data_IF_109483058910
#
_entry.id   IF_109483058910
#
_cell.length_a   1.000
_cell.length_b   1.000
_cell.length_c   1.000
_cell.angle_alpha   90.00
_cell.angle_beta   90.00
_cell.angle_gamma   90.00
#
_symmetry.space_group_name_H-M   'P 1'
#
loop_
_entity.id
_entity.type
_entity.pdbx_description
1 polymer ?
#
# COMPACT_ATOMS: atom_id res chain seq x y z
N UNK A 1 66.55 -17.82 77.46
CA UNK A 1 65.83 -18.66 76.19
C UNK A 1 64.26 -17.85 76.28
N UNK A 2 64.30 -17.30 75.23
CA UNK A 2 62.55 -16.95 74.87
C UNK A 2 62.65 -17.95 73.54
N UNK A 3 61.29 -18.04 73.29
CA UNK A 3 60.69 -18.74 72.41
C UNK A 3 60.82 -18.33 71.03
N UNK A 4 61.20 -19.09 69.93
CA UNK A 4 60.96 -18.65 68.21
C UNK A 4 59.78 -18.00 67.83
N UNK A 5 59.71 -16.68 67.10
CA UNK A 5 58.36 -15.97 67.04
C UNK A 5 57.50 -17.27 65.62
N UNK A 6 56.05 -16.98 65.37
CA UNK A 6 55.34 -18.27 64.94
C UNK A 6 55.00 -18.06 63.39
N UNK A 7 55.83 -19.53 62.51
CA UNK A 7 55.54 -19.67 61.13
C UNK A 7 54.25 -18.83 60.56
N UNK A 8 54.53 -17.36 60.06
CA UNK A 8 53.23 -17.60 58.79
C UNK A 8 53.34 -18.12 57.83
N UNK A 9 51.99 -18.96 58.61
CA UNK A 9 51.16 -19.79 56.94
C UNK A 9 50.81 -19.05 56.10
N UNK A 10 51.91 -19.20 55.07
CA UNK A 10 51.32 -18.61 53.71
C UNK A 10 49.66 -18.60 53.25
N UNK A 11 49.45 -17.91 53.23
CA UNK A 11 48.08 -18.35 52.43
C UNK A 11 48.05 -18.40 50.99
N UNK A 12 47.56 -19.33 50.18
CA UNK A 12 47.06 -19.40 48.51
C UNK A 12 46.87 -17.90 48.47
N UNK A 13 47.29 -17.44 47.50
CA UNK A 13 47.66 -16.40 46.57
C UNK A 13 46.38 -16.32 45.85
N UNK A 14 45.58 -15.06 45.97
CA UNK A 14 44.36 -15.40 45.08
C UNK A 14 44.38 -15.63 43.24
N UNK A 15 43.75 -16.80 43.29
CA UNK A 15 43.43 -17.49 41.97
C UNK A 15 43.65 -16.42 40.84
N UNK A 16 44.24 -16.46 40.00
CA UNK A 16 43.92 -15.88 38.46
C UNK A 16 42.81 -16.21 38.09
N UNK A 17 42.66 -14.96 36.90
CA UNK A 17 40.77 -15.23 37.01
C UNK A 17 40.40 -16.04 36.09
N UNK A 18 39.35 -16.70 36.56
CA UNK A 18 38.80 -17.94 35.71
C UNK A 18 38.44 -17.99 33.81
N UNK A 19 38.25 -16.52 33.54
CA UNK A 19 38.07 -16.45 32.16
C UNK A 19 39.10 -17.23 31.11
N UNK A 20 40.38 -17.42 31.87
CA UNK A 20 41.34 -18.14 30.61
C UNK A 20 41.18 -19.37 30.25
N UNK A 21 40.45 -19.92 31.72
CA UNK A 21 40.32 -21.49 31.18
C UNK A 21 38.99 -21.65 30.80
N UNK A 22 37.75 -20.25 30.63
CA UNK A 22 36.49 -20.85 30.13
C UNK A 22 36.64 -20.56 29.05
N UNK A 23 37.59 -19.84 28.59
CA UNK A 23 37.71 -19.28 26.84
C UNK A 23 38.54 -20.46 26.07
N UNK A 24 39.44 -21.21 26.82
CA UNK A 24 40.01 -22.73 26.37
C UNK A 24 39.18 -23.44 25.93
N UNK A 25 38.14 -23.63 27.28
CA UNK A 25 36.82 -24.40 27.34
C UNK A 25 36.04 -24.21 25.74
N UNK A 26 35.48 -23.34 25.63
CA UNK A 26 34.78 -22.44 24.65
C UNK A 26 35.62 -22.81 22.96
N UNK A 27 36.79 -22.47 22.80
CA UNK A 27 37.71 -22.86 21.90
C UNK A 27 37.35 -24.43 21.50
N UNK A 28 37.79 -25.41 22.36
CA UNK A 28 37.33 -26.80 22.44
C UNK A 28 35.79 -27.15 21.73
N UNK A 29 35.17 -26.38 22.48
CA UNK A 29 34.00 -26.86 22.22
C UNK A 29 33.90 -26.67 20.88
N UNK A 30 33.39 -25.47 20.39
CA UNK A 30 33.71 -24.87 18.98
C UNK A 30 34.54 -25.65 18.66
N UNK A 31 35.66 -25.61 18.36
CA UNK A 31 36.32 -27.22 17.23
C UNK A 31 35.87 -28.49 17.52
N UNK A 32 35.44 -29.15 18.55
CA UNK A 32 34.24 -29.92 18.05
C UNK A 32 32.31 -30.26 17.37
N UNK A 33 32.09 -28.97 17.22
CA UNK A 33 31.47 -28.63 16.51
C UNK A 33 31.27 -28.11 15.39
N UNK A 34 32.45 -27.71 14.88
CA UNK A 34 33.17 -27.19 13.71
C UNK A 34 33.35 -28.27 12.70
N UNK A 35 32.17 -28.25 11.49
CA UNK A 35 31.52 -29.05 10.59
C UNK A 35 30.57 -30.25 10.85
N UNK A 36 30.43 -30.38 11.93
CA UNK A 36 29.51 -31.33 12.13
C UNK A 36 28.30 -30.56 11.17
N UNK A 37 27.56 -31.73 10.95
CA UNK A 37 26.12 -32.09 10.62
C UNK A 37 25.16 -32.69 11.07
N UNK A 38 24.94 -33.19 12.48
CA UNK A 38 24.04 -33.83 12.90
C UNK A 38 23.31 -32.76 13.32
N UNK A 39 22.24 -33.46 13.46
CA UNK A 39 20.69 -32.83 13.80
C UNK A 39 21.29 -31.97 15.05
N UNK A 40 20.69 -31.02 15.29
CA UNK A 40 20.85 -29.97 16.55
C UNK A 40 22.31 -29.89 16.80
N UNK A 41 23.26 -29.84 15.63
CA UNK A 41 24.28 -29.09 15.84
C UNK A 41 24.50 -27.75 15.92
N UNK A 42 23.34 -26.93 14.91
CA UNK A 42 23.41 -25.47 15.08
C UNK A 42 22.46 -24.98 15.74
N UNK A 43 21.66 -25.78 16.85
CA UNK A 43 21.13 -25.11 17.87
C UNK A 43 22.21 -25.29 18.96
N UNK A 44 23.33 -26.14 18.92
CA UNK A 44 24.30 -26.26 20.07
C UNK A 44 25.38 -24.94 19.50
N UNK A 45 25.59 -24.94 18.33
CA UNK A 45 26.37 -23.63 18.27
C UNK A 45 25.71 -22.60 18.28
N UNK A 46 24.68 -22.23 18.25
CA UNK A 46 23.99 -21.09 18.75
C UNK A 46 24.28 -20.67 20.28
N UNK A 47 24.04 -21.70 21.02
CA UNK A 47 24.11 -21.59 22.76
C UNK A 47 25.72 -21.18 22.76
N UNK A 48 26.19 -21.97 22.33
CA UNK A 48 27.87 -21.29 22.60
C UNK A 48 28.30 -19.81 21.98
N UNK A 49 27.91 -19.64 20.77
CA UNK A 49 27.79 -18.24 20.07
C UNK A 49 27.27 -17.12 21.22
N UNK A 50 26.15 -17.17 21.83
CA UNK A 50 25.65 -16.80 23.05
C UNK A 50 26.85 -16.45 23.87
N UNK A 51 27.26 -17.47 24.70
CA UNK A 51 28.39 -17.42 25.55
C UNK A 51 29.84 -16.55 25.09
N UNK A 52 29.83 -16.93 24.10
CA UNK A 52 31.07 -16.22 23.22
C UNK A 52 30.69 -14.65 23.25
N UNK A 53 29.41 -14.46 22.70
CA UNK A 53 29.51 -12.74 22.86
C UNK A 53 29.18 -12.20 24.40
N UNK A 54 28.40 -13.60 24.99
CA UNK A 54 28.21 -12.88 26.62
C UNK A 54 29.64 -12.18 26.99
N UNK A 55 30.61 -13.05 27.03
CA UNK A 55 31.76 -13.03 27.42
C UNK A 55 32.94 -12.21 26.74
N UNK A 56 32.45 -11.53 25.50
CA UNK A 56 32.51 -10.37 24.51
C UNK A 56 31.94 -9.35 25.26
N UNK A 57 31.14 -8.73 25.53
CA UNK A 57 30.08 -8.18 26.34
C UNK A 57 30.31 -7.48 27.50
N UNK A 58 30.69 -8.42 28.34
CA UNK A 58 31.52 -7.96 29.62
C UNK A 58 32.81 -7.99 29.77
N UNK A 59 33.81 -7.85 27.92
CA UNK A 59 34.83 -7.40 27.88
C UNK A 59 36.66 -8.43 28.29
N UNK A 60 35.56 -9.34 28.06
CA UNK A 60 36.75 -10.51 28.34
C UNK A 60 37.11 -10.73 26.74
N UNK A 61 38.40 -11.09 26.20
CA UNK A 61 39.16 -11.31 24.96
C UNK A 61 39.01 -12.47 24.91
N UNK A 62 38.10 -12.42 23.92
CA UNK A 62 37.88 -13.80 23.37
C UNK A 62 38.37 -14.08 21.64
N UNK A 63 39.39 -13.18 21.48
CA UNK A 63 39.57 -12.62 19.36
C UNK A 63 40.61 -13.99 19.39
N UNK A 64 41.07 -15.10 20.60
CA UNK A 64 41.84 -16.20 20.08
C UNK A 64 40.27 -17.39 19.56
N UNK A 65 39.42 -17.15 19.43
CA UNK A 65 38.42 -17.88 19.22
C UNK A 65 37.72 -17.60 17.31
N UNK A 66 38.45 -16.71 17.23
CA UNK A 66 38.51 -16.31 15.94
C UNK A 66 37.77 -17.16 14.81
N UNK A 67 38.87 -18.45 14.37
CA UNK A 67 38.75 -19.40 13.22
C UNK A 67 37.87 -19.96 13.53
N UNK A 68 37.88 -20.48 15.00
CA UNK A 68 37.22 -21.75 15.40
C UNK A 68 35.18 -20.93 15.28
N UNK A 69 34.95 -19.81 15.19
CA UNK A 69 33.67 -19.02 15.41
C UNK A 69 33.21 -18.87 13.93
N UNK A 70 34.77 -18.43 12.94
CA UNK A 70 34.13 -18.33 11.60
C UNK A 70 34.40 -19.86 10.93
N UNK A 71 34.66 -21.02 11.18
CA UNK A 71 34.46 -22.44 10.99
C UNK A 71 33.34 -22.88 11.02
N UNK A 72 32.91 -22.21 12.73
CA UNK A 72 31.50 -22.58 12.90
C UNK A 72 29.95 -22.04 11.99
N UNK A 73 30.28 -20.66 11.70
CA UNK A 73 29.53 -20.20 10.57
C UNK A 73 29.71 -20.76 9.21
N UNK A 74 30.01 -21.91 8.92
CA UNK A 74 30.08 -22.26 7.74
C UNK A 74 28.88 -23.35 7.39
N UNK A 75 27.52 -22.64 7.34
CA UNK A 75 26.59 -22.71 7.30
C UNK A 75 25.01 -21.73 6.96
N UNK A 76 24.27 -22.31 6.91
CA UNK A 76 23.24 -21.21 6.04
C UNK A 76 22.19 -21.17 6.90
N UNK A 77 22.32 -21.66 8.21
CA UNK A 77 21.74 -20.74 9.19
C UNK A 77 21.76 -19.09 9.51
N UNK A 78 21.21 -18.07 8.98
CA UNK A 78 21.17 -16.99 9.28
C UNK A 78 21.27 -16.16 10.61
N UNK A 79 20.76 -16.74 11.75
CA UNK A 79 20.88 -16.87 12.71
C UNK A 79 22.30 -16.44 13.37
N UNK A 80 22.87 -18.01 13.18
CA UNK A 80 24.49 -18.11 13.46
C UNK A 80 25.05 -17.30 12.80
N UNK A 81 24.82 -17.21 11.25
CA UNK A 81 25.89 -15.63 10.45
C UNK A 81 26.00 -14.08 10.79
N UNK A 82 24.36 -13.69 11.80
CA UNK A 82 24.62 -12.53 12.08
C UNK A 82 25.54 -12.84 13.37
N UNK A 83 25.11 -13.37 14.30
CA UNK A 83 26.05 -14.03 15.85
C UNK A 83 27.43 -13.73 15.63
N UNK A 84 28.23 -14.46 13.80
CA UNK A 84 29.22 -14.91 13.48
C UNK A 84 29.42 -13.36 13.47
N UNK A 85 28.91 -12.25 12.48
CA UNK A 85 29.61 -10.90 12.07
C UNK A 85 29.57 -9.91 12.90
N UNK A 86 28.44 -10.02 14.17
CA UNK A 86 28.45 -8.80 15.54
C UNK A 86 29.66 -9.27 15.51
N UNK A 87 30.77 -10.66 15.87
CA UNK A 87 31.62 -10.99 16.11
C UNK A 87 33.02 -10.46 16.10
N UNK A 88 32.58 -11.06 14.59
CA UNK A 88 33.92 -10.49 13.67
C UNK A 88 33.99 -8.81 13.57
N UNK A 89 32.86 -8.36 13.26
CA UNK A 89 33.22 -6.79 13.29
C UNK A 89 33.21 -5.82 14.67
N UNK A 90 33.37 -6.83 15.59
CA UNK A 90 33.96 -6.03 16.71
C UNK A 90 35.26 -6.24 16.93
N UNK A 91 36.01 -7.37 17.13
CA UNK A 91 37.10 -7.67 16.81
C UNK A 91 38.07 -6.66 15.52
N UNK A 92 37.43 -6.36 14.73
CA UNK A 92 37.91 -6.12 13.35
C UNK A 92 38.37 -4.34 13.61
N UNK A 93 37.65 -3.33 14.28
CA UNK A 93 37.69 -2.38 14.79
C UNK A 93 39.40 -2.11 15.59
N UNK A 94 39.92 -3.09 16.13
CA UNK A 94 40.92 -3.02 17.04
C UNK A 94 42.27 -3.66 16.81
N UNK A 95 42.39 -4.73 15.37
CA UNK A 95 43.26 -5.49 15.23
C UNK A 95 43.22 -5.48 13.90
N UNK A 96 44.33 -4.90 13.46
CA UNK A 96 44.13 -4.96 11.17
C UNK A 96 44.73 -6.14 10.73
N UNK A 97 44.99 -7.35 11.80
CA UNK A 97 45.39 -8.85 10.87
C UNK A 97 43.69 -9.85 11.15
N UNK A 98 42.89 -9.79 12.26
CA UNK A 98 41.52 -9.74 12.15
C UNK A 98 40.89 -8.92 11.26
N UNK A 99 41.06 -7.75 11.24
CA UNK A 99 40.45 -7.12 10.51
C UNK A 99 40.36 -7.37 8.71
N UNK A 100 41.81 -7.68 8.55
CA UNK A 100 41.81 -8.23 6.90
C UNK A 100 41.41 -9.72 6.74
N UNK A 101 41.00 -10.69 7.53
CA UNK A 101 40.93 -11.72 8.04
C UNK A 101 39.10 -11.53 7.61
N UNK A 102 38.48 -10.68 8.76
CA UNK A 102 37.05 -10.27 8.52
C UNK A 102 36.60 -9.76 7.25
N UNK A 103 37.43 -8.96 6.72
CA UNK A 103 37.12 -8.65 5.38
C UNK A 103 36.71 -9.59 4.16
N UNK A 104 38.01 -10.55 4.30
CA UNK A 104 38.22 -11.99 3.45
C UNK A 104 36.91 -12.70 3.89
N UNK A 105 36.60 -13.35 4.67
CA UNK A 105 35.22 -13.64 5.32
C UNK A 105 34.34 -13.42 4.20
N UNK A 106 33.92 -11.88 5.10
CA UNK A 106 32.84 -11.66 4.16
C UNK A 106 32.81 -10.90 2.84
N UNK A 107 33.64 -11.16 2.32
CA UNK A 107 33.97 -10.92 0.77
C UNK A 107 33.96 -12.37 0.15
N UNK A 108 33.93 -13.43 1.22
CA UNK A 108 33.56 -14.55 0.71
C UNK A 108 31.99 -14.95 0.77
N UNK A 109 31.71 -14.85 1.93
CA UNK A 109 30.07 -14.95 2.28
C UNK A 109 29.26 -13.65 1.21
N UNK A 110 29.48 -12.77 0.69
CA UNK A 110 28.70 -11.67 -0.56
C UNK A 110 28.65 -12.87 -1.60
N UNK A 111 29.09 -14.03 -1.86
CA UNK A 111 29.21 -14.77 -2.94
C UNK A 111 28.76 -16.25 -3.08
N UNK A 112 28.06 -16.44 -1.20
CA UNK A 112 27.22 -17.06 -1.36
C UNK A 112 26.12 -17.55 -1.80
N UNK A 113 25.46 -18.58 -2.09
CA UNK A 113 24.47 -19.12 -2.40
C UNK A 113 22.90 -18.44 -2.15
N UNK A 114 23.08 -18.69 -1.18
CA UNK A 114 21.93 -17.94 -0.16
C UNK A 114 21.88 -16.16 -0.18
N UNK A 115 20.62 -15.37 -0.89
CA UNK A 115 21.19 -14.01 -1.33
C UNK A 115 20.54 -13.21 0.35
N UNK A 116 20.15 -14.11 1.18
CA UNK A 116 20.12 -13.30 2.51
C UNK A 116 21.54 -13.63 2.87
N UNK A 117 22.58 -14.68 3.28
CA UNK A 117 23.75 -14.25 3.34
C UNK A 117 24.30 -13.53 2.61
N UNK A 118 24.26 -13.35 1.46
CA UNK A 118 25.19 -12.15 0.45
C UNK A 118 24.73 -10.89 1.29
N UNK A 119 23.18 -10.88 1.20
CA UNK A 119 23.25 -8.97 1.90
C UNK A 119 23.16 -9.03 3.04
N UNK A 120 23.19 -9.85 4.02
CA UNK A 120 24.04 -9.56 5.34
C UNK A 120 25.32 -9.52 5.15
N UNK A 121 26.00 -10.21 4.75
CA UNK A 121 27.42 -10.19 4.39
C UNK A 121 27.82 -8.42 3.52
N UNK A 122 27.66 -8.28 2.67
CA UNK A 122 27.34 -6.86 1.84
C UNK A 122 27.12 -6.17 3.13
N UNK A 123 25.92 -5.97 4.04
CA UNK A 123 25.62 -5.34 4.75
C UNK A 123 26.61 -5.05 6.14
N UNK A 124 26.94 -6.08 6.47
CA UNK A 124 28.18 -5.99 7.46
C UNK A 124 29.31 -5.32 7.09
N UNK A 125 29.86 -5.66 5.76
CA UNK A 125 30.79 -5.31 5.07
C UNK A 125 31.27 -3.54 5.24
N UNK A 126 29.98 -3.08 4.66
CA UNK A 126 29.96 -1.92 4.39
C UNK A 126 29.88 -0.99 5.95
N UNK A 127 29.58 -1.28 6.40
CA UNK A 127 29.62 -1.03 8.58
C UNK A 127 30.83 -1.11 8.81
N UNK A 128 31.75 -1.97 8.32
CA UNK A 128 33.03 -1.88 9.21
C UNK A 128 33.69 -0.80 9.31
N UNK A 129 34.59 -0.82 10.15
CA UNK A 129 35.23 0.68 10.54
C UNK A 129 36.84 0.32 11.12
N UNK A 130 37.50 0.07 9.71
CA UNK A 130 38.76 -0.05 9.75
C UNK A 130 39.44 0.69 8.62
N UNK A 131 40.56 1.11 8.90
CA UNK A 131 41.48 1.68 7.77
C UNK A 131 41.69 0.82 6.29
N UNK A 132 41.12 1.87 5.57
CA UNK A 132 41.76 1.42 4.01
C UNK A 132 40.50 0.38 3.38
N UNK A 133 39.59 0.09 4.32
CA UNK A 133 38.03 -0.62 3.54
C UNK A 133 37.84 -0.44 2.33
N UNK A 134 38.00 1.17 1.88
CA UNK A 134 37.78 1.65 0.66
C UNK A 134 37.80 0.97 -0.55
N UNK A 135 38.98 0.51 -0.84
CA UNK A 135 39.45 -0.33 -1.69
C UNK A 135 38.88 -2.13 -1.92
N UNK A 136 38.79 -2.45 -0.59
CA UNK A 136 37.78 -3.73 -0.26
C UNK A 136 36.27 -4.14 -0.61
N UNK A 137 35.45 -2.52 -1.19
CA UNK A 137 34.29 -2.79 -1.46
C UNK A 137 33.71 -2.71 -2.51
N UNK A 138 34.48 -1.74 -3.22
CA UNK A 138 34.33 -1.82 -4.69
C UNK A 138 33.49 -2.75 -5.43
N UNK A 139 34.52 -3.91 -5.62
CA UNK A 139 34.33 -5.23 -5.90
C UNK A 139 32.66 -5.85 -5.57
N UNK A 140 32.84 -6.25 -3.98
CA UNK A 140 31.38 -6.45 -3.58
C UNK A 140 29.89 -5.49 -3.89
N UNK A 141 30.37 -4.14 -3.78
CA UNK A 141 29.57 -3.47 -4.07
C UNK A 141 28.80 -3.24 -5.59
N UNK A 142 29.54 -3.41 -6.43
CA UNK A 142 29.62 -3.59 -8.17
C UNK A 142 29.03 -4.59 -8.58
N UNK A 143 29.49 -6.21 -7.76
CA UNK A 143 28.88 -7.76 -8.14
C UNK A 143 27.38 -7.75 -7.05
N UNK A 144 26.78 -6.54 -6.04
CA UNK A 144 25.41 -6.73 -4.90
C UNK A 144 24.58 -5.56 -6.06
N UNK A 145 25.35 -4.90 -6.54
CA UNK A 145 24.15 -4.28 -7.32
C UNK A 145 23.42 -4.41 -8.45
N UNK A 146 23.97 -5.73 -9.40
CA UNK A 146 24.12 -6.77 -10.16
C UNK A 146 23.61 -8.00 -10.13
N UNK A 147 23.72 -7.86 -8.68
CA UNK A 147 22.75 -9.29 -7.87
C UNK A 147 21.26 -9.80 -8.81
N UNK A 148 20.83 -10.66 -8.71
CA UNK A 148 19.43 -11.46 -8.97
C UNK A 148 18.39 -11.40 -8.06
N UNK A 149 18.90 -11.31 -6.84
CA UNK A 149 18.00 -10.99 -5.75
C UNK A 149 17.86 -9.40 -5.30
N UNK A 150 16.53 -8.98 -5.71
CA UNK A 150 15.97 -7.45 -4.61
C UNK A 150 17.12 -7.01 -3.41
N UNK A 151 16.87 -7.86 -2.53
CA UNK A 151 17.20 -7.67 -1.32
C UNK A 151 18.51 -7.49 -1.52
N UNK A 152 19.61 -8.05 -2.72
CA UNK A 152 21.31 -7.67 -1.72
C UNK A 152 21.00 -6.73 -2.83
N UNK A 153 20.52 -6.04 -3.94
CA UNK A 153 20.71 -4.92 -4.44
C UNK A 153 20.40 -3.75 -4.03
N UNK A 154 19.42 -3.96 -2.90
CA UNK A 154 18.80 -2.71 -1.96
C UNK A 154 20.01 -3.18 -0.88
N UNK A 155 20.57 -3.65 -0.30
CA UNK A 155 21.80 -3.54 0.42
C UNK A 155 23.52 -2.85 -0.10
N UNK A 156 23.00 -3.58 -1.22
CA UNK A 156 24.69 -2.66 -2.54
C UNK A 156 23.81 -1.30 -2.35
N UNK A 157 22.71 -0.52 -2.85
CA UNK A 157 22.47 0.35 -3.52
C UNK A 157 22.75 1.53 -1.63
N UNK A 158 22.47 1.04 -0.49
CA UNK A 158 22.72 2.00 0.79
C UNK A 158 24.09 1.60 1.04
N UNK A 159 25.07 0.48 0.41
CA UNK A 159 26.32 0.37 0.74
C UNK A 159 27.06 1.62 0.14
N UNK A 160 26.31 1.97 -1.65
CA UNK A 160 27.30 3.03 -2.29
C UNK A 160 27.26 4.12 -1.09
N UNK A 161 25.64 4.23 -1.12
CA UNK A 161 25.77 6.00 -0.30
C UNK A 161 26.97 5.82 0.61
N UNK A 162 26.83 4.70 1.74
CA UNK A 162 28.17 4.66 3.07
C UNK A 162 29.24 4.77 2.10
N UNK A 163 29.62 4.45 0.78
CA UNK A 163 30.99 4.51 0.56
C UNK A 163 30.93 5.74 0.07
N UNK A 164 30.30 6.39 -0.57
CA UNK A 164 30.18 8.12 -1.36
C UNK A 164 30.68 8.98 -0.07
N UNK A 165 30.01 8.82 1.44
CA UNK A 165 30.62 9.35 2.58
C UNK A 165 31.17 8.95 2.62
N UNK A 166 32.28 8.32 2.57
CA UNK A 166 33.58 7.51 2.89
C UNK A 166 34.42 8.44 2.04
N UNK A 167 34.50 7.96 0.83
CA UNK A 167 35.44 7.86 -0.32
C UNK A 167 34.51 8.42 -1.46
N UNK A 168 34.30 9.94 -1.66
CA UNK A 168 33.60 10.81 -3.47
C UNK A 168 34.55 10.26 -4.14
N UNK A 169 35.81 10.28 -4.23
CA UNK A 169 36.45 9.62 -5.54
C UNK A 169 36.42 8.09 -5.97
N UNK A 170 36.27 7.47 -4.88
CA UNK A 170 36.12 6.05 -5.16
C UNK A 170 34.42 5.50 -5.49
N UNK A 171 33.75 6.43 -5.27
CA UNK A 171 32.37 6.30 -5.72
C UNK A 171 32.39 6.88 -7.29
N UNK A 172 32.72 7.71 -7.41
CA UNK A 172 33.05 8.66 -8.80
C UNK A 172 34.03 7.26 -9.80
N UNK A 173 34.55 7.17 -9.37
CA UNK A 173 35.65 6.21 -10.16
C UNK A 173 35.07 5.31 -10.48
N UNK A 174 34.23 4.27 -9.49
CA UNK A 174 34.01 3.22 -10.17
C UNK A 174 32.62 3.18 -10.86
N UNK A 175 31.68 4.40 -11.33
CA UNK A 175 30.92 4.75 -11.43
C UNK A 175 29.40 4.27 -10.96
N UNK A 176 29.35 4.26 -9.72
CA UNK A 176 28.66 3.82 -9.13
C UNK A 176 26.98 4.66 -9.50
N UNK A 177 27.12 6.43 -9.59
CA UNK A 177 26.01 7.19 -9.80
C UNK A 177 25.47 6.58 -10.71
N UNK A 178 26.36 6.25 -12.37
CA UNK A 178 25.13 6.09 -13.14
C UNK A 178 24.77 4.74 -13.44
N UNK A 179 25.32 3.67 -12.56
CA UNK A 179 24.40 2.35 -12.51
C UNK A 179 23.36 2.26 -11.49
N UNK A 180 23.67 3.16 -10.36
CA UNK A 180 22.04 3.44 -9.53
C UNK A 180 21.08 4.21 -10.42
N UNK A 181 21.06 5.23 -11.67
CA UNK A 181 20.37 6.14 -12.01
C UNK A 181 19.87 4.95 -13.26
N UNK A 182 20.77 4.31 -13.42
CA UNK A 182 20.77 2.84 -14.51
C UNK A 182 19.25 1.70 -13.64
N UNK A 183 19.34 1.45 -12.58
CA UNK A 183 18.60 0.76 -11.49
C UNK A 183 17.28 1.38 -11.33
N UNK A 184 17.36 2.57 -11.07
CA UNK A 184 16.22 3.79 -10.89
C UNK A 184 14.93 3.41 -11.95
N UNK A 185 15.60 3.45 -12.96
CA UNK A 185 14.81 3.54 -14.30
C UNK A 185 14.30 1.74 -14.62
N UNK A 186 15.20 1.25 -14.42
CA UNK A 186 15.04 -0.09 -14.90
C UNK A 186 14.88 -1.25 -13.97
N UNK A 187 15.13 -1.42 -13.09
CA UNK A 187 14.78 -2.34 -11.89
C UNK A 187 13.53 -2.86 -11.57
N UNK A 188 13.21 -3.95 -11.81
CA UNK A 188 11.47 -4.38 -11.53
C UNK A 188 11.05 -4.37 -10.05
N UNK A 189 12.03 -4.04 -8.67
CA UNK A 189 11.72 -3.97 -7.42
C UNK A 189 11.29 -2.64 -6.97
N UNK A 190 10.35 -2.36 -6.43
CA UNK A 190 9.81 -0.91 -6.42
C UNK A 190 10.73 -0.41 -5.08
N UNK A 191 11.13 -1.25 -3.87
CA UNK A 191 12.10 -0.71 -2.81
C UNK A 191 13.66 -0.58 -3.74
N UNK A 192 13.80 -1.42 -4.01
CA UNK A 192 15.50 -0.93 -4.89
C UNK A 192 15.41 0.49 -5.56
N UNK A 193 14.13 0.89 -6.45
CA UNK A 193 14.03 1.90 -6.86
C UNK A 193 14.05 2.98 -6.03
N UNK A 194 13.40 2.68 -4.97
CA UNK A 194 12.86 3.52 -3.85
C UNK A 194 14.14 4.49 -3.12
N UNK A 195 15.31 3.27 -3.03
CA UNK A 195 16.42 3.75 -2.29
C UNK A 195 17.05 4.07 -3.57
N UNK A 196 17.07 4.09 -4.82
CA UNK A 196 18.31 4.60 -5.79
C UNK A 196 17.72 5.74 -5.84
N UNK A 197 16.35 6.11 -5.71
CA UNK A 197 16.13 7.46 -6.14
C UNK A 197 16.78 8.14 -4.83
N UNK A 198 16.95 7.71 -3.44
CA UNK A 198 17.02 8.74 -2.38
C UNK A 198 18.46 8.84 -2.20
N UNK A 199 19.51 7.79 -2.48
CA UNK A 199 20.77 8.08 -2.56
C UNK A 199 21.21 8.69 -3.77
N UNK A 200 20.82 8.64 -4.47
CA UNK A 200 21.32 9.67 -5.84
C UNK A 200 20.58 10.71 -5.92
N UNK A 201 19.70 11.48 -4.99
CA UNK A 201 19.18 12.32 -4.05
C UNK A 201 20.07 13.47 -3.31
N UNK A 202 20.65 12.69 -2.35
CA UNK A 202 21.24 12.73 -1.81
C UNK A 202 22.80 13.15 -2.26
N UNK A 203 23.23 11.94 -3.22
CA UNK A 203 24.65 12.45 -3.71
C UNK A 203 24.85 13.44 -4.75
N UNK A 204 23.76 13.65 -5.42
CA UNK A 204 23.63 15.06 -6.05
C UNK A 204 23.37 16.35 -5.52
N UNK A 205 22.51 16.45 -3.87
CA UNK A 205 22.10 17.01 -3.57
C UNK A 205 23.60 17.55 -3.01
N UNK A 206 24.48 16.95 -2.67
CA UNK A 206 25.98 16.90 -1.70
C UNK A 206 27.11 17.56 -2.73
N UNK A 207 26.78 17.06 -3.60
CA UNK A 207 27.67 17.86 -5.50
C UNK A 207 27.22 18.97 -6.21
N UNK A 208 25.79 19.16 -5.83
CA UNK A 208 25.25 20.41 -6.45
C UNK A 208 26.10 21.81 -6.16
N UNK A 209 26.97 21.75 -4.76
CA UNK A 209 27.17 22.66 -4.59
C UNK A 209 28.96 23.05 -5.44
N UNK A 210 29.49 22.25 -5.81
CA UNK A 210 30.71 22.17 -6.45
C UNK A 210 30.57 21.62 -8.22
N UNK A 211 29.12 20.97 -8.78
CA UNK A 211 29.24 21.42 -9.87
C UNK A 211 28.18 21.10 -10.63
N UNK A 212 27.53 22.24 -11.12
CA UNK A 212 26.69 22.42 -12.48
C UNK A 212 25.71 21.53 -13.07
N UNK A 213 26.42 20.19 -13.23
CA UNK A 213 26.39 19.14 -14.12
C UNK A 213 25.30 18.48 -12.72
N UNK A 214 25.90 18.13 -11.60
CA UNK A 214 25.02 17.63 -10.57
C UNK A 214 23.61 18.25 -10.20
N UNK A 215 23.70 19.81 -10.47
CA UNK A 215 22.60 20.49 -10.36
C UNK A 215 21.55 19.51 -11.14
N UNK A 216 21.66 19.95 -12.87
CA UNK A 216 20.71 19.46 -13.57
C UNK A 216 20.26 17.29 -12.91
N UNK A 217 21.56 17.37 -12.95
CA UNK A 217 20.95 15.67 -12.32
C UNK A 217 19.87 15.67 -10.94
N UNK A 218 19.85 16.25 -10.62
CA UNK A 218 18.75 16.24 -9.39
C UNK A 218 17.70 16.79 -9.59
N UNK A 219 18.09 17.72 -10.75
CA UNK A 219 16.34 18.17 -11.01
C UNK A 219 15.87 17.45 -11.79
N UNK A 220 16.48 16.24 -12.77
CA UNK A 220 16.12 15.61 -13.33
C UNK A 220 15.42 14.48 -12.96
N UNK A 221 15.89 13.74 -11.72
CA UNK A 221 15.21 13.06 -11.02
C UNK A 221 13.72 13.36 -9.96
N UNK A 222 13.45 15.09 -10.31
CA UNK A 222 12.42 15.65 -9.92
C UNK A 222 11.16 15.59 -10.79
N UNK A 223 11.77 15.29 -12.48
CA UNK A 223 11.13 15.96 -13.72
C UNK A 223 9.41 14.75 -13.74
N UNK A 224 8.82 15.63 -14.09
CA UNK A 224 7.76 14.77 -14.55
C UNK A 224 7.47 13.35 -15.12
N UNK A 225 8.17 13.02 -15.96
CA UNK A 225 8.47 11.58 -16.40
C UNK A 225 8.79 10.43 -15.28
N UNK A 226 9.87 10.94 -14.63
CA UNK A 226 10.56 10.17 -13.47
C UNK A 226 9.47 10.02 -12.38
N UNK A 227 9.01 10.67 -12.00
CA UNK A 227 7.62 11.62 -10.81
C UNK A 227 6.52 10.87 -11.48
N UNK A 228 5.77 10.57 -12.34
CA UNK A 228 4.62 9.61 -13.28
C UNK A 228 5.25 8.40 -13.36
N UNK A 229 6.54 7.91 -13.90
CA UNK A 229 7.09 6.56 -13.86
C UNK A 229 6.88 6.31 -12.48
N UNK A 230 7.01 6.72 -11.15
CA UNK A 230 7.17 6.13 -10.21
C UNK A 230 5.91 6.24 -8.97
N UNK A 231 4.95 7.16 -9.36
CA UNK A 231 3.63 7.05 -8.90
C UNK A 231 2.71 5.92 -9.95
N UNK A 232 2.85 5.48 -11.16
CA UNK A 232 2.39 4.68 -11.60
C UNK A 232 2.69 3.12 -11.37
N UNK A 233 4.18 3.23 -10.85
CA UNK A 233 4.63 1.61 -10.32
C UNK A 233 4.11 1.72 -8.83
N UNK A 234 3.79 2.60 -8.06
CA UNK A 234 2.87 3.04 -6.89
C UNK A 234 1.44 2.38 -6.79
N UNK A 235 0.87 2.98 -8.45
CA UNK A 235 -0.46 3.04 -8.61
C UNK A 235 -0.99 1.20 -8.34
N UNK A 236 -0.23 0.52 -9.24
CA UNK A 236 -0.42 -0.67 -9.09
C UNK A 236 -0.12 -1.50 -7.87
N UNK A 237 0.47 -0.68 -6.82
CA UNK A 237 0.65 -1.21 -5.52
C UNK A 237 -0.82 -1.11 -4.82
N UNK A 238 -1.27 0.24 -5.28
CA UNK A 238 -2.38 0.90 -4.65
C UNK A 238 -3.43 -0.09 -5.25
N UNK A 239 -3.66 -0.27 -6.09
CA UNK A 239 -5.23 -1.53 -6.28
C UNK A 239 -4.95 -2.53 -5.56
N UNK A 240 -3.81 -3.62 -4.82
CA UNK A 240 -3.59 -4.79 -4.18
C UNK A 240 -3.61 -3.96 -2.75
N UNK A 241 -3.41 -3.24 -2.48
CA UNK A 241 -2.82 -2.43 -0.88
C UNK A 241 -4.70 -1.93 -0.77
N UNK A 242 -5.12 -1.57 -1.77
CA UNK A 242 -6.86 -1.07 -1.67
C UNK A 242 -7.58 -2.54 -1.34
N UNK A 243 -6.98 -3.54 -1.91
CA UNK A 243 -8.11 -4.88 -1.45
C UNK A 243 -8.62 -5.07 -0.63
N UNK A 244 -9.86 -5.81 0.33
CA UNK A 244 -10.13 -6.11 1.52
C UNK A 244 -8.97 -7.23 2.02
N UNK A 245 -8.66 -7.32 3.16
CA UNK A 245 -7.84 -8.36 4.16
C UNK A 245 -8.47 -9.70 3.01
N UNK A 246 -9.26 -10.24 3.35
CA UNK A 246 -9.97 -11.32 3.06
C UNK A 246 -9.59 -11.88 1.40
N UNK A 247 -9.09 -10.59 0.78
CA UNK A 247 -8.72 -11.23 -0.83
C UNK A 247 -7.70 -10.34 -0.82
N UNK A 248 -6.10 -10.87 0.43
CA UNK A 248 -4.98 -10.12 0.29
C UNK A 248 -4.99 -9.40 0.23
N UNK A 249 -5.51 -7.82 0.06
CA UNK A 249 -5.08 -6.69 0.16
C UNK A 249 -4.89 -5.99 1.86
N UNK A 250 -4.05 -4.74 2.12
CA UNK A 250 -4.03 -4.32 3.46
C UNK A 250 -5.34 -3.82 3.95
N UNK A 251 -6.71 -3.98 3.34
CA UNK A 251 -7.75 -2.81 3.76
C UNK A 251 -7.80 -1.64 3.58
N UNK A 252 -6.69 -0.29 2.75
CA UNK A 252 -6.63 0.33 2.94
C UNK A 252 -7.37 1.13 2.07
N UNK A 253 -8.21 1.81 2.25
CA UNK A 253 -9.21 3.08 1.11
C UNK A 253 -8.53 3.55 -0.14
N UNK A 254 -8.96 2.65 -0.82
CA UNK A 254 -8.98 3.64 -2.30
C UNK A 254 -9.56 5.36 -1.96
N UNK A 255 -8.72 6.55 -2.59
CA UNK A 255 -9.14 7.03 -1.79
C UNK A 255 -10.13 8.07 -3.08
N UNK A 256 -9.96 7.64 -4.38
CA UNK A 256 -10.51 7.87 -5.11
C UNK A 256 -11.89 7.34 -5.45
N UNK A 257 -12.44 6.41 -4.63
CA UNK A 257 -13.56 5.12 -5.01
C UNK A 257 -13.96 5.81 -3.59
N UNK A 258 -13.14 5.87 -2.50
CA UNK A 258 -13.78 6.14 -1.06
C UNK A 258 -14.45 7.87 -1.28
N UNK A 259 -13.81 8.95 -2.03
CA UNK A 259 -14.47 10.05 -2.29
C UNK A 259 -15.23 10.17 -3.20
N UNK A 260 -15.74 9.26 -3.94
CA UNK A 260 -16.49 9.11 -4.82
C UNK A 260 -17.64 8.91 -3.99
N UNK A 261 -17.71 7.62 -2.98
CA UNK A 261 -18.99 8.05 -2.44
C UNK A 261 -19.29 8.19 -1.67
N UNK A 262 -18.72 9.87 -0.69
CA UNK A 262 -18.72 10.79 -0.48
C UNK A 262 -19.47 11.42 -0.95
N UNK A 263 -18.69 11.84 -2.26
CA UNK A 263 -19.64 12.71 -3.09
C UNK A 263 -21.13 12.15 -3.38
N UNK A 264 -21.43 10.99 -3.79
CA UNK A 264 -22.71 10.42 -3.51
C UNK A 264 -23.59 10.09 -2.09
N UNK A 265 -23.02 10.38 -1.33
CA UNK A 265 -23.83 10.71 0.18
C UNK A 265 -24.46 12.18 -0.14
N UNK A 266 -23.39 13.39 -0.88
CA UNK A 266 -24.25 14.59 -0.99
C UNK A 266 -24.84 14.27 -1.46
N UNK A 267 -24.93 14.09 -2.68
CA UNK A 267 -26.57 13.93 -3.82
C UNK A 267 -27.80 13.11 -2.97
N UNK A 268 -26.99 11.91 -2.40
CA UNK A 268 -28.19 11.42 -1.55
C UNK A 268 -28.71 12.76 -0.67
N UNK A 269 -28.07 13.04 0.50
CA UNK A 269 -28.51 14.39 1.16
C UNK A 269 -29.03 15.37 1.21
N UNK A 270 -28.66 15.58 -0.62
CA UNK A 270 -29.09 17.44 -1.12
C UNK A 270 -30.78 16.67 -1.96
N UNK A 271 -30.91 15.70 -1.91
CA UNK A 271 -32.29 14.96 -2.19
C UNK A 271 -33.47 15.01 -1.14
N UNK A 272 -33.01 13.96 0.05
CA UNK A 272 -33.90 14.04 1.30
C UNK A 272 -34.01 15.09 1.67
N UNK A 273 -32.73 15.72 2.22
CA UNK A 273 -32.82 17.21 2.82
C UNK A 273 -32.87 18.25 2.61
N UNK A 274 -33.63 18.65 1.89
CA UNK A 274 -34.18 19.95 1.03
C UNK A 274 -34.32 20.97 2.07
N UNK A 275 -35.21 20.81 3.12
CA UNK A 275 -35.40 21.57 4.30
C UNK A 275 -34.11 21.99 4.82
N UNK A 276 -33.33 21.72 4.63
CA UNK A 276 -32.05 22.28 5.89
C UNK A 276 -31.91 23.63 5.25
N UNK A 277 -31.03 23.92 6.01
CA UNK A 277 -29.82 25.45 5.65
C UNK A 277 -29.00 25.28 4.79
N UNK A 278 -28.44 24.41 4.52
CA UNK A 278 -27.71 23.80 3.92
C UNK A 278 -27.62 23.73 2.35
N UNK A 279 -28.72 22.93 2.49
CA UNK A 279 -29.38 22.46 1.01
C UNK A 279 -30.38 23.57 0.88
N UNK A 280 -30.57 24.81 1.07
CA UNK A 280 -31.17 25.70 0.76
C UNK A 280 -30.41 26.80 0.20
N UNK A 281 -28.97 26.81 0.70
CA UNK A 281 -27.91 27.67 0.05
C UNK A 281 -27.79 26.71 -1.13
N UNK A 282 -27.67 25.51 -1.29
CA UNK A 282 -27.17 25.40 -2.53
C UNK A 282 -28.23 25.16 -3.60
N UNK A 283 -29.52 25.08 -3.47
CA UNK A 283 -30.66 25.28 -4.04
C UNK A 283 -30.65 26.71 -4.64
N UNK A 284 -30.53 27.83 -3.66
CA UNK A 284 -30.45 29.30 -4.26
C UNK A 284 -29.10 29.51 -5.34
N UNK A 285 -28.19 28.75 -4.87
CA UNK A 285 -26.90 28.85 -5.83
C UNK A 285 -27.01 28.09 -6.96
N UNK A 286 -27.45 26.91 -6.90
CA UNK A 286 -26.66 25.91 -7.91
C UNK A 286 -28.53 25.50 -8.40
N UNK A 287 -29.62 25.66 -8.26
CA UNK A 287 -30.91 25.28 -8.34
C UNK A 287 -31.22 24.07 -8.19
N UNK A 288 -30.26 22.79 -6.85
CA UNK A 288 -30.39 22.10 -6.33
C UNK A 288 -29.99 20.75 -6.87
N UNK A 289 -30.69 20.01 -6.37
CA UNK A 289 -30.85 18.19 -6.67
C UNK A 289 -30.74 17.97 -8.02
N UNK A 290 -32.13 18.42 -8.67
CA UNK A 290 -32.66 18.51 -9.93
C UNK A 290 -31.21 19.26 -11.22
N UNK A 291 -30.77 20.21 -10.64
CA UNK A 291 -29.65 20.67 -11.78
C UNK A 291 -27.95 20.36 -11.66
N UNK A 292 -28.02 18.78 -10.52
CA UNK A 292 -27.39 18.31 -10.94
C UNK A 292 -27.26 17.23 -12.55
N UNK A 293 -28.28 16.72 -12.53
CA UNK A 293 -29.12 15.97 -13.88
C UNK A 293 -28.88 17.11 -15.48
N UNK A 294 -28.85 18.55 -15.16
CA UNK A 294 -29.39 19.33 -16.76
C UNK A 294 -27.80 19.26 -17.20
N UNK A 295 -28.25 19.62 -18.31
CA UNK A 295 -26.76 20.14 -19.33
C UNK A 295 -26.44 21.25 -19.30
N UNK A 296 -27.15 22.60 -18.59
CA UNK A 296 -27.15 23.68 -18.94
C UNK A 296 -25.14 24.01 -17.31
N UNK A 297 -24.22 24.19 -18.20
CA UNK A 297 -23.69 24.62 -17.54
C UNK A 297 -23.45 26.54 -16.99
N UNK A 298 -23.63 26.82 -15.49
CA UNK A 298 -23.54 28.06 -15.32
C UNK A 298 -22.16 28.30 -14.73
N UNK A 299 -21.79 29.57 -15.80
CA UNK A 299 -20.51 30.14 -15.93
C UNK A 299 -19.56 30.46 -14.58
N UNK A 300 -19.72 30.09 -13.54
CA UNK A 300 -19.77 30.56 -12.13
C UNK A 300 -19.77 29.39 -11.17
N UNK A 301 -19.91 27.97 -12.02
CA UNK A 301 -19.71 26.61 -10.66
C UNK A 301 -18.39 26.66 -9.85
N UNK A 302 -18.55 26.69 -8.63
CA UNK A 302 -17.43 26.18 -8.14
C UNK A 302 -16.95 24.86 -8.24
N UNK A 303 -15.36 24.94 -8.02
CA UNK A 303 -14.84 23.08 -8.12
C UNK A 303 -15.54 22.20 -7.58
N UNK A 304 -16.07 22.08 -6.61
CA UNK A 304 -16.49 21.66 -5.99
C UNK A 304 -18.14 21.00 -6.27
N UNK A 305 -18.96 21.89 -6.96
CA UNK A 305 -20.10 21.34 -7.99
C UNK A 305 -19.68 20.82 -9.07
N UNK A 306 -18.54 21.26 -9.87
CA UNK A 306 -18.12 20.71 -10.88
C UNK A 306 -17.74 19.18 -11.18
N UNK A 307 -17.10 18.99 -9.45
CA UNK A 307 -17.02 17.28 -9.41
C UNK A 307 -18.29 16.63 -9.01
N UNK A 308 -19.00 16.81 -8.09
CA UNK A 308 -20.58 16.61 -7.96
C UNK A 308 -21.42 16.38 -9.35
N UNK A 309 -21.26 17.05 -10.22
CA UNK A 309 -21.67 16.91 -11.41
C UNK A 309 -21.27 16.17 -12.45
N UNK A 310 -19.79 16.13 -12.57
CA UNK A 310 -18.96 15.30 -13.50
C UNK A 310 -19.25 13.88 -13.36
N UNK A 311 -19.52 13.55 -12.01
CA UNK A 311 -19.78 12.04 -11.62
C UNK A 311 -21.20 11.09 -12.34
N UNK A 312 -22.07 12.46 -12.80
CA UNK A 312 -23.40 11.56 -12.73
C UNK A 312 -23.66 12.00 -14.27
N UNK A 313 -22.85 12.67 -15.19
CA UNK A 313 -23.76 12.99 -16.72
C UNK A 313 -23.54 11.46 -16.98
N UNK A 314 -24.42 11.19 -18.13
CA UNK A 314 -24.86 9.59 -18.49
C UNK A 314 -24.19 9.48 -19.27
N UNK A 315 -23.04 10.20 -20.15
CA UNK A 315 -22.06 9.92 -21.13
C UNK A 315 -20.88 9.31 -21.26
N UNK A 316 -20.31 9.10 -19.60
CA UNK A 316 -19.18 8.61 -19.02
C UNK A 316 -19.85 6.86 -18.57
N UNK A 317 -19.14 6.36 -19.33
CA UNK A 317 -19.08 4.67 -19.09
C UNK A 317 -19.26 4.13 -16.88
N UNK A 318 -20.12 4.00 -16.68
CA UNK A 318 -20.78 4.08 -14.87
C UNK A 318 -21.19 4.91 -14.51
N UNK A 319 -22.37 5.36 -14.43
CA UNK A 319 -22.84 6.13 -13.69
C UNK A 319 -23.79 5.17 -12.87
N UNK A 320 -22.50 4.33 -11.85
CA UNK A 320 -22.71 3.44 -10.81
C UNK A 320 -23.63 3.85 -9.68
N UNK A 321 -23.78 5.07 -9.40
CA UNK A 321 -24.79 6.09 -8.65
C UNK A 321 -26.09 5.45 -8.96
N UNK A 322 -26.74 6.22 -9.78
CA UNK A 322 -27.79 6.24 -10.86
C UNK A 322 -28.56 4.50 -11.14
N UNK A 323 -27.17 3.12 -11.06
CA UNK A 323 -27.84 2.23 -11.23
C UNK A 323 -28.42 1.97 -10.06
N UNK A 324 -27.70 2.24 -8.60
CA UNK A 324 -28.03 1.87 -7.86
C UNK A 324 -28.85 2.55 -6.63
N UNK A 325 -29.87 3.29 -7.60
CA UNK A 325 -30.87 3.73 -7.06
C UNK A 325 -32.25 3.11 -7.24
N UNK A 326 -33.60 3.10 -6.51
CA UNK A 326 -34.96 3.42 -7.35
C UNK A 326 -35.62 3.94 -6.55
N UNK A 327 -36.74 4.54 -7.10
CA UNK A 327 -37.33 5.74 -6.96
C UNK A 327 -38.45 5.26 -6.01
N UNK A 328 -39.45 5.66 -5.21
CA UNK A 328 -40.17 5.51 -4.17
C UNK A 328 -40.86 6.41 -4.63
N UNK A 329 -42.10 6.75 -5.03
CA UNK A 329 -43.29 7.62 -5.17
C UNK A 329 -44.01 7.38 -4.55
N UNK A 330 -44.53 8.62 -3.32
CA UNK A 330 -45.09 9.87 -2.77
C UNK A 330 -46.50 9.77 -3.07
N UNK A 331 -46.47 11.42 -2.54
CA UNK A 331 -47.54 12.05 -3.75
C UNK A 331 -47.20 12.21 -5.16
N UNK A 332 -45.71 12.37 -5.21
CA UNK A 332 -45.21 12.47 -7.19
C UNK A 332 -44.76 13.75 -7.32
N UNK A 333 -44.77 14.73 -6.20
CA UNK A 333 -44.30 16.18 -6.31
C UNK A 333 -42.51 16.20 -7.35
N UNK A 334 -42.16 15.66 -6.82
CA UNK A 334 -40.48 15.59 -6.95
C UNK A 334 -40.04 14.42 -8.69
N UNK A 335 -40.91 13.63 -8.71
CA UNK A 335 -40.88 13.26 -10.23
C UNK A 335 -41.65 12.94 -11.42
N UNK A 336 -40.90 13.72 -12.63
CA UNK A 336 -41.53 14.07 -13.86
C UNK A 336 -41.87 12.62 -14.45
N UNK A 337 -42.67 12.91 -14.90
CA UNK A 337 -43.73 11.43 -15.32
C UNK A 337 -42.99 10.67 -16.23
N UNK A 338 -42.66 11.61 -17.46
CA UNK A 338 -41.89 11.07 -18.55
C UNK A 338 -40.47 10.68 -18.47
N UNK A 339 -39.45 11.76 -17.55
CA UNK A 339 -38.33 11.88 -17.68
C UNK A 339 -37.33 11.24 -16.39
N UNK A 340 -38.04 10.68 -15.70
CA UNK A 340 -37.55 10.13 -14.84
C UNK A 340 -37.96 8.21 -14.13
N UNK A 341 -37.12 7.95 -13.78
CA UNK A 341 -36.88 5.84 -13.56
C UNK A 341 -37.69 5.96 -12.66
N UNK A 342 -39.07 5.89 -12.57
CA UNK A 342 -40.14 5.74 -11.04
C UNK A 342 -40.63 4.31 -11.43
N UNK A 343 -40.67 3.59 -12.30
CA UNK A 343 -42.02 2.32 -12.26
C UNK A 343 -40.54 1.46 -12.84
N UNK A 344 -40.49 1.15 -14.18
CA UNK A 344 -39.21 0.54 -14.64
C UNK A 344 -38.23 1.31 -14.08
N UNK A 345 -36.88 -0.33 -13.12
CA UNK A 345 -35.94 -0.30 -13.61
C UNK A 345 -34.72 -0.06 -15.25
N UNK A 346 -34.28 0.84 -15.14
CA UNK A 346 -33.58 1.55 -16.30
C UNK A 346 -34.26 1.75 -17.58
N UNK A 347 -35.46 2.32 -17.67
CA UNK A 347 -36.35 2.41 -18.86
C UNK A 347 -37.13 3.44 -18.55
N UNK A 348 -36.83 4.57 -19.19
CA UNK A 348 -38.04 5.76 -19.11
C UNK A 348 -39.01 5.81 -19.65
N UNK A 349 -40.22 6.05 -19.75
CA UNK A 349 -41.58 6.00 -19.68
C UNK A 349 -41.46 6.48 -21.36
N UNK A 350 -40.85 7.77 -21.38
CA UNK A 350 -40.50 8.53 -22.99
C UNK A 350 -39.83 7.41 -23.81
N UNK A 351 -38.55 6.58 -23.32
CA UNK A 351 -37.73 6.35 -24.31
C UNK A 351 -38.71 4.73 -25.02
N UNK A 352 -40.04 3.59 -23.81
CA UNK A 352 -40.48 3.20 -24.20
C UNK A 352 -41.86 3.25 -24.94
N UNK A 353 -42.21 4.49 -24.58
CA UNK A 353 -43.33 5.09 -25.60
C UNK A 353 -43.12 6.03 -25.97
N UNK A 354 -42.42 6.72 -26.98
CA UNK A 354 -41.94 7.83 -27.50
C UNK A 354 -43.05 8.90 -28.12
N UNK A 355 -43.97 7.52 -28.94
CA UNK A 355 -45.32 8.08 -29.66
C UNK A 355 -46.31 8.79 -28.74
N UNK A 356 -46.58 8.34 -27.84
CA UNK A 356 -47.70 8.96 -26.72
C UNK A 356 -47.11 10.24 -25.83
N UNK A 357 -45.66 9.94 -26.11
CA UNK A 357 -44.98 11.36 -25.34
C UNK A 357 -44.86 12.47 -26.11
N UNK A 358 -44.40 12.51 -27.62
CA UNK A 358 -44.57 13.72 -28.66
C UNK A 358 -45.80 14.09 -28.51
N UNK A 359 -46.85 13.41 -28.44
CA UNK A 359 -48.18 14.03 -28.35
C UNK A 359 -48.95 14.18 -26.86
N UNK A 360 -47.84 14.31 -25.55
CA UNK A 360 -48.89 14.78 -24.69
C UNK A 360 -48.61 15.74 -24.41
N UNK A 361 -49.50 16.91 -23.86
CA UNK A 361 -49.44 17.98 -23.13
C UNK A 361 -48.83 18.40 -22.06
N UNK A 362 -48.50 16.92 -21.53
CA UNK A 362 -47.75 16.83 -19.65
C UNK A 362 -46.51 16.15 -19.56
N UNK A 363 -45.97 16.46 -20.98
CA UNK A 363 -44.05 16.32 -21.21
C UNK A 363 -43.14 16.43 -19.85
N UNK A 364 -43.30 17.75 -19.44
CA UNK A 364 -42.89 18.10 -18.13
C UNK A 364 -43.12 18.08 -16.96
N UNK A 365 -44.32 17.50 -16.72
CA UNK A 365 -44.97 17.25 -15.29
C UNK A 365 -44.75 16.56 -14.58
N UNK A 366 -44.70 16.77 -13.12
CA UNK A 366 -44.66 15.97 -12.48
C UNK A 366 -45.97 14.72 -12.07
N UNK A 367 -45.75 13.43 -10.96
CA UNK A 367 -46.30 12.51 -11.47
C UNK A 367 -47.72 12.92 -10.24
N UNK A 368 -47.83 14.05 -9.52
CA UNK A 368 -49.03 14.65 -8.80
C UNK A 368 -49.60 14.98 -9.50
N UNK A 369 -49.33 16.01 -10.70
CA UNK A 369 -50.07 16.28 -11.71
C UNK A 369 -50.66 15.85 -12.91
N UNK A 370 -50.41 14.48 -13.20
CA UNK A 370 -50.67 13.60 -14.40
C UNK A 370 -52.13 12.96 -13.44
N UNK A 371 -52.69 13.65 -12.65
CA UNK A 371 -54.13 12.67 -12.29
C UNK A 371 -54.76 13.72 -11.26
N UNK A 372 -55.66 13.48 -10.37
CA UNK A 372 -56.62 13.52 -9.42
C UNK A 372 -56.96 12.87 -8.39
N UNK A 373 -57.29 12.65 -7.36
CA UNK A 373 -58.06 12.26 -6.49
C UNK A 373 -59.69 12.18 -6.35
N UNK A 374 -60.24 10.88 -6.51
CA UNK A 374 -61.46 10.81 -6.27
C UNK A 374 -61.62 10.22 -4.93
N UNK A 375 -63.17 9.90 -4.65
CA UNK A 375 -63.72 8.57 -3.54
C UNK A 375 -63.03 7.17 -3.84
N UNK A 376 -62.96 7.19 -4.94
CA UNK A 376 -62.06 5.83 -5.10
C UNK A 376 -60.60 5.45 -4.77
N UNK A 377 -59.64 7.12 -4.79
CA UNK A 377 -58.47 7.00 -5.06
C UNK A 377 -57.98 8.09 -5.94
N UNK A 378 -56.71 7.59 -6.59
CA UNK A 378 -55.98 8.16 -7.66
C UNK A 378 -56.66 7.96 -8.95
N UNK A 379 -56.72 8.81 -10.01
CA UNK A 379 -56.96 8.62 -11.27
C UNK A 379 -56.27 9.69 -11.99
N UNK A 380 -55.32 8.84 -13.07
CA UNK A 380 -54.84 9.42 -13.82
C UNK A 380 -55.33 10.01 -15.03
N UNK A 381 -55.28 11.42 -15.07
CA UNK A 381 -55.81 12.02 -16.48
C UNK A 381 -54.66 12.43 -17.45
N UNK A 382 -54.58 11.39 -18.67
CA UNK A 382 -53.33 11.93 -19.18
C UNK A 382 -54.11 12.82 -20.48
N UNK A 383 -53.63 14.03 -21.62
CA UNK A 383 -54.32 14.86 -22.22
C UNK A 383 -53.51 14.88 -23.14
N UNK A 384 -53.74 14.94 -24.31
CA UNK A 384 -53.56 14.87 -25.76
C UNK A 384 -53.17 15.73 -26.37
N UNK A 385 -52.75 15.85 -27.62
CA UNK A 385 -52.44 17.74 -28.16
C UNK A 385 -53.69 17.02 -29.41
N UNK A 386 -54.09 15.74 -29.75
CA UNK A 386 -55.17 15.42 -30.48
C UNK A 386 -55.73 14.04 -30.22
N UNK A 387 -56.75 13.40 -30.55
CA UNK A 387 -57.41 12.00 -30.88
C UNK A 387 -55.73 11.14 -31.17
N UNK A 388 -55.91 9.87 -29.91
CA UNK A 388 -55.84 8.99 -30.71
C UNK A 388 -56.26 8.05 -32.73
N UNK A 389 -54.99 7.31 -32.75
CA UNK A 389 -55.60 6.48 -34.13
C UNK A 389 -55.66 5.24 -33.73
N UNK A 390 -56.57 4.61 -34.12
CA UNK A 390 -56.23 3.44 -33.72
C UNK A 390 -55.84 2.28 -33.91
N UNK A 391 -54.96 2.39 -34.73
CA UNK A 391 -52.62 1.97 -34.92
C UNK A 391 -52.11 2.40 -33.18
N UNK A 392 -52.86 3.54 -33.02
CA UNK A 392 -52.18 4.03 -31.19
C UNK A 392 -53.00 3.44 -29.92
N UNK A 393 -54.05 2.14 -30.32
CA UNK A 393 -54.93 2.02 -29.22
C UNK A 393 -53.77 1.10 -28.31
N UNK A 394 -53.21 -0.21 -29.08
CA UNK A 394 -52.62 -1.04 -28.23
C UNK A 394 -51.41 -0.61 -27.78
N UNK A 395 -50.86 0.83 -28.33
CA UNK A 395 -49.64 1.38 -27.14
C UNK A 395 -50.29 1.83 -25.90
N UNK A 396 -51.69 2.96 -26.12
CA UNK A 396 -52.00 3.38 -25.11
C UNK A 396 -52.59 2.09 -24.00
N UNK A 397 -52.91 0.81 -24.50
CA UNK A 397 -53.20 0.11 -23.59
C UNK A 397 -52.43 -0.41 -22.63
N UNK A 398 -51.08 -0.93 -23.62
CA UNK A 398 -49.65 -1.13 -22.75
C UNK A 398 -49.14 -0.17 -21.55
N UNK A 399 -49.29 1.46 -22.26
CA UNK A 399 -48.82 2.46 -21.76
C UNK A 399 -49.75 2.51 -20.25
N UNK A 400 -51.13 2.33 -20.09
CA UNK A 400 -52.14 2.21 -19.25
C UNK A 400 -51.48 0.78 -18.25
N UNK A 401 -51.17 -0.38 -18.55
CA UNK A 401 -50.89 -0.92 -17.96
C UNK A 401 -49.19 -1.23 -17.02
N UNK A 402 -48.72 0.15 -17.55
CA UNK A 402 -47.23 0.26 -17.02
C UNK A 402 -47.72 1.19 -15.83
N UNK A 403 -48.64 1.88 -16.02
CA UNK A 403 -49.09 3.13 -15.24
C UNK A 403 -49.69 2.80 -13.65
N UNK A 404 -49.98 1.46 -13.94
CA UNK A 404 -51.22 0.44 -13.04
C UNK A 404 -50.07 0.19 -11.54
N UNK A 405 -50.77 -0.24 -10.59
CA UNK A 405 -50.16 -0.81 -9.61
C UNK A 405 -48.85 0.59 -9.08
N UNK A 406 -49.59 1.20 -9.20
CA UNK A 406 -48.41 2.58 -8.38
C UNK A 406 -49.51 3.30 -7.33
N UNK A 407 -49.37 3.13 -5.74
CA UNK A 407 -50.03 3.92 -5.05
C UNK A 407 -49.71 5.38 -4.50
N UNK A 408 -50.26 6.31 -5.32
CA UNK A 408 -49.69 7.35 -4.84
C UNK A 408 -50.60 8.02 -3.48
N UNK A 409 -49.79 8.72 -2.81
CA UNK A 409 -50.17 9.13 -1.60
C UNK A 409 -50.03 10.96 -1.53
N UNK A 410 -51.20 11.66 -0.73
CA UNK A 410 -51.17 12.91 -0.23
C UNK A 410 -49.72 12.92 0.54
N UNK A 411 -50.13 12.22 1.59
CA UNK A 411 -49.47 12.66 3.24
C UNK A 411 -48.19 11.80 2.88
N UNK A 412 -47.44 11.22 1.70
CA UNK A 412 -46.24 10.36 1.16
C UNK A 412 -45.16 11.50 0.88
N UNK A 413 -43.83 11.88 1.25
CA UNK A 413 -42.67 12.33 0.22
C UNK A 413 -42.02 11.46 -0.57
N UNK A 414 -41.70 11.45 -1.53
CA UNK A 414 -41.18 11.15 -2.51
C UNK A 414 -39.29 10.48 -2.17
N UNK A 415 -39.34 9.31 -1.85
CA UNK A 415 -37.77 8.96 -1.80
C UNK A 415 -36.86 8.11 -2.46
N UNK A 416 -35.91 8.25 -2.90
CA UNK A 416 -34.74 7.10 -2.98
C UNK A 416 -34.50 6.37 -2.21
N UNK A 417 -34.38 5.20 -2.64
CA UNK A 417 -34.31 3.68 -2.14
C UNK A 417 -33.06 3.50 -2.62
N UNK A 418 -32.03 3.13 -1.71
CA UNK A 418 -30.78 2.49 -2.06
C UNK A 418 -30.45 0.85 -2.23
N UNK A 419 -30.16 0.77 -3.42
CA UNK A 419 -30.36 -0.89 -3.99
C UNK A 419 -29.33 -1.18 -3.14
N UNK A 420 -27.84 -1.03 -3.15
CA UNK A 420 -26.50 -2.03 -2.01
C UNK A 420 -27.04 -1.60 -0.81
N UNK A 421 -27.98 -1.49 -0.25
CA UNK A 421 -27.87 -1.73 1.35
C UNK A 421 -29.87 -2.36 1.63
N UNK A 422 -29.94 -3.43 2.46
CA UNK A 422 -31.26 -3.47 2.61
C UNK A 422 -32.01 -2.48 3.56
N UNK A 423 -31.38 -1.79 4.03
CA UNK A 423 -32.38 -0.55 4.44
C UNK A 423 -32.64 0.20 4.18
N UNK A 424 -32.23 0.10 2.61
CA UNK A 424 -33.06 1.25 1.59
C UNK A 424 -31.89 2.35 2.23
N UNK A 425 -31.03 2.70 2.95
CA UNK A 425 -30.31 3.76 2.93
C UNK A 425 -28.93 3.88 2.51
N UNK A 426 -28.74 5.00 1.80
CA UNK A 426 -27.42 5.33 1.26
C UNK A 426 -26.45 5.35 2.53
N UNK A 427 -25.65 4.23 2.54
CA UNK A 427 -24.07 4.48 3.21
C UNK A 427 -22.86 4.61 2.74
N UNK A 428 -21.76 5.26 2.97
CA UNK A 428 -20.58 5.64 2.56
C UNK A 428 -20.24 3.60 2.39
N UNK A 429 -20.07 3.31 3.55
CA UNK A 429 -19.93 1.92 3.18
C UNK A 429 -20.71 0.66 2.50
N UNK A 430 -21.60 0.80 2.18
CA UNK A 430 -22.25 0.09 0.96
C UNK A 430 -21.85 0.56 -0.09
N UNK A 431 -22.01 1.78 -0.73
CA UNK A 431 -21.88 1.97 -1.92
C UNK A 431 -19.63 2.15 -1.96
N UNK A 432 -19.20 1.96 -1.15
CA UNK A 432 -17.69 1.33 -1.55
C UNK A 432 -17.60 0.06 -2.06
N UNK A 433 -18.48 -1.01 -0.85
CA UNK A 433 -18.15 -2.25 -1.41
C UNK A 433 -18.64 -2.85 -3.34
N UNK A 434 -19.87 -1.82 -3.53
CA UNK A 434 -20.35 -1.86 -4.25
C UNK A 434 -19.30 -1.75 -5.74
N UNK A 435 -18.57 -0.47 -5.19
CA UNK A 435 -17.53 0.36 -6.51
C UNK A 435 -16.08 -0.88 -6.18
N UNK A 436 -16.02 -1.55 -5.41
CA UNK A 436 -15.10 -2.27 -4.96
C UNK A 436 -15.61 -3.87 -6.27
N UNK A 437 -16.85 -4.39 -6.06
CA UNK A 437 -17.26 -5.75 -6.61
C UNK A 437 -17.64 -5.65 -7.99
N UNK A 438 -17.68 -4.52 -8.68
CA UNK A 438 -18.12 -4.17 -9.87
C UNK A 438 -16.28 -4.65 -10.73
N UNK A 439 -15.54 -4.50 -9.98
CA UNK A 439 -14.10 -4.49 -10.90
C UNK A 439 -13.33 -6.27 -10.78
N UNK A 440 -13.87 -7.47 -10.21
CA UNK A 440 -13.78 -8.35 -9.70
C UNK A 440 -14.62 -9.78 -9.62
N UNK A 441 -14.33 -10.99 -10.67
CA UNK A 441 -14.70 -12.39 -10.38
C UNK A 441 -15.19 -12.64 -9.01
N UNK A 442 -16.35 -13.15 -8.90
CA UNK A 442 -16.56 -13.87 -7.24
C UNK A 442 -15.49 -15.59 -7.22
N UNK A 443 -14.17 -15.53 -7.23
CA UNK A 443 -13.81 -16.38 -6.92
C UNK A 443 -12.47 -16.24 -6.38
N UNK A 444 -12.30 -16.80 -5.24
CA UNK A 444 -11.14 -16.86 -4.37
C UNK A 444 -11.14 -17.18 -2.88
N UNK A 445 -10.98 -18.56 -2.27
CA UNK A 445 -10.32 -19.12 -0.93
C UNK A 445 -10.05 -18.63 0.08
N UNK A 446 -10.52 -19.00 1.15
CA UNK A 446 -10.37 -18.45 2.70
C UNK A 446 -9.00 -18.31 2.91
N UNK A 447 -8.16 -18.57 2.48
CA UNK A 447 -6.26 -18.47 2.51
C UNK A 447 -6.37 -17.70 3.34
N UNK A 448 -6.29 -16.43 2.69
CA UNK A 448 -6.57 -14.71 3.04
C UNK A 448 -6.44 -14.53 4.90
N UNK A 449 -8.05 -14.72 4.82
CA UNK A 449 -8.63 -14.97 6.27
C UNK A 449 -8.05 -15.60 7.55
N UNK A 450 -6.98 -16.83 6.62
CA UNK A 450 -6.17 -17.36 7.56
C UNK A 450 -4.78 -16.78 7.83
N UNK A 451 -4.54 -16.42 7.08
CA UNK A 451 -3.30 -15.21 7.08
C UNK A 451 -3.06 -14.43 8.02
N UNK A 452 -4.09 -13.79 7.43
CA UNK A 452 -4.39 -12.83 8.62
C UNK A 452 -4.83 -12.79 10.14
N UNK A 453 -5.64 -14.23 10.03
CA UNK A 453 -5.84 -14.02 11.55
C UNK A 453 -4.11 -14.74 12.40
N UNK A 454 -3.16 -15.37 11.76
CA UNK A 454 -1.67 -15.42 12.90
C UNK A 454 -1.42 -14.47 13.36
N UNK A 455 -1.31 -15.02 14.59
CA UNK A 455 -0.54 -14.07 15.72
C UNK A 455 0.64 -14.05 15.63
N UNK A 456 1.35 -12.65 14.72
CA UNK A 456 2.47 -12.60 14.36
C UNK A 456 2.19 -11.05 14.46
N UNK A 457 3.50 -10.71 14.78
CA UNK A 457 4.08 -9.26 14.71
C UNK A 457 3.65 -8.39 13.17
N UNK A 458 2.82 -7.30 13.10
CA UNK A 458 2.23 -6.77 12.19
C UNK A 458 2.90 -6.65 11.06
N UNK A 459 4.88 -5.98 11.26
CA UNK A 459 5.63 -5.87 10.39
C UNK A 459 6.04 -7.18 9.64
N UNK A 460 5.74 -8.57 9.81
CA UNK A 460 5.82 -9.68 9.77
C UNK A 460 4.92 -10.47 8.64
N UNK A 461 3.20 -9.97 9.36
CA UNK A 461 2.29 -10.25 8.59
C UNK A 461 2.45 -9.79 6.68
N UNK A 462 2.97 -8.26 6.88
CA UNK A 462 3.40 -7.44 5.54
C UNK A 462 4.03 -8.35 4.31
N UNK A 463 4.80 -9.35 5.19
CA UNK A 463 6.14 -10.17 4.26
C UNK A 463 5.57 -11.59 3.65
N UNK A 464 4.20 -11.81 4.33
CA UNK A 464 3.96 -13.40 3.92
C UNK A 464 2.47 -13.33 2.88
N UNK A 465 2.13 -11.79 2.17
CA UNK A 465 1.29 -11.87 1.69
C UNK A 465 1.57 -11.47 0.04
N UNK A 466 2.97 -11.33 -0.08
CA UNK A 466 3.78 -11.38 -1.66
C UNK A 466 3.70 -13.28 -2.06
#
# INVERSE_FOLDING_TARGET
MAPPPPQSHRSPSPSQPSGKSEVSDLKSQLRQLAGSRAPGADDSKRDLFKKVISNMTIGIDVSSLFGEMVMCSATSDIVLKKMCYLYVGNYAKGNPDLALLTINFLQRDCKDEDPMIRGLALRSLCSLRVANLVEYLVGPLGSGLKDNNSYVRMVAVIGVLKLYHISTSTCIDADFPATLKHLLLNDPDTQVVANCLSALQEIWTLESSTSEEAARERETLLSKPVVYYLLNRVLIIVAVICLPKEKGGLGIRDIKNFNLTLLGKWRWNLFHHQGELWARVLDSKYGGWRNLDEDRRGSNESFWWQDLRSMFQPLQEGNWFQNEISWKVGFGARVRFWEDWWKDVGVLLMLKHPRLYLISCQQEQFVQQMGRFSDAGWEWSFQWRRSLFDAEIDVADRFLGDTEGISIHPDRQDKWVWKGDSSGNYSVGSAYKLLLGDSMDENQDGVFNELWNLKIPSKASFLLGD
#
